data_IF_189976984400
#
_entry.id   IF_189976984400
#
_cell.length_a   1.000
_cell.length_b   1.000
_cell.length_c   1.000
_cell.angle_alpha   90.00
_cell.angle_beta   90.00
_cell.angle_gamma   90.00
#
_symmetry.space_group_name_H-M   'P 1'
#
loop_
_entity.id
_entity.type
_entity.pdbx_description
1 polymer ?
#
# COMPACT_ATOMS: atom_id res chain seq x y z
N UNK A 1 0.58 10.29 29.87
CA UNK A 1 1.75 11.38 29.11
C UNK A 1 0.79 12.12 27.80
N UNK A 2 0.69 13.71 28.38
CA UNK A 2 -1.05 14.55 27.65
C UNK A 2 -0.11 14.94 26.03
N UNK A 3 -0.78 14.66 24.81
CA UNK A 3 -0.79 15.36 23.82
C UNK A 3 -1.71 16.73 23.88
N UNK A 4 -0.74 17.93 23.83
CA UNK A 4 -1.44 19.61 23.47
C UNK A 4 -1.47 19.74 22.21
N UNK A 5 -2.55 19.49 21.18
CA UNK A 5 -2.42 20.34 20.25
C UNK A 5 -3.81 21.36 20.29
N UNK A 6 -3.49 22.50 20.03
CA UNK A 6 -4.06 23.66 19.61
C UNK A 6 -5.06 24.30 18.83
N UNK A 7 -5.71 23.34 18.14
CA UNK A 7 -6.41 23.61 16.80
C UNK A 7 -7.88 23.44 17.15
N UNK A 8 -8.59 24.29 16.43
CA UNK A 8 -10.04 23.91 16.61
C UNK A 8 -10.62 23.57 15.71
N UNK A 9 -9.88 23.35 14.14
CA UNK A 9 -10.34 22.63 13.43
C UNK A 9 -10.05 20.89 13.58
N UNK A 10 -8.77 20.34 14.78
CA UNK A 10 -8.53 19.48 14.94
C UNK A 10 -9.80 18.50 16.17
N UNK A 11 -10.47 20.03 17.05
CA UNK A 11 -11.36 19.44 18.10
C UNK A 11 -12.32 19.18 17.45
N UNK A 12 -13.10 20.20 16.21
CA UNK A 12 -14.04 19.67 15.35
C UNK A 12 -14.28 18.57 14.76
N UNK A 13 -13.03 18.56 14.27
CA UNK A 13 -12.92 16.91 13.26
C UNK A 13 -13.11 15.32 14.54
N UNK A 14 -12.41 15.71 15.38
CA UNK A 14 -12.78 14.51 16.50
C UNK A 14 -14.00 14.59 17.45
N UNK A 15 -14.73 15.72 17.38
CA UNK A 15 -16.21 15.62 17.49
C UNK A 15 -17.39 14.79 16.52
N UNK A 16 -17.37 15.21 15.54
CA UNK A 16 -17.39 14.75 14.68
C UNK A 16 -17.72 13.20 14.29
N UNK A 17 -16.21 12.63 14.49
CA UNK A 17 -15.84 11.34 14.29
C UNK A 17 -16.39 10.63 15.64
N UNK A 18 -16.32 11.34 16.96
CA UNK A 18 -16.79 10.72 18.17
C UNK A 18 -18.51 10.63 18.67
N UNK A 19 -18.90 11.46 17.09
CA UNK A 19 -20.58 11.84 17.41
C UNK A 19 -21.12 10.72 16.62
N UNK A 20 -19.91 10.37 15.12
CA UNK A 20 -20.29 9.27 14.67
C UNK A 20 -20.53 7.85 14.86
N UNK A 21 -19.78 7.68 16.00
CA UNK A 21 -19.28 6.41 16.49
C UNK A 21 -18.97 5.94 17.83
N UNK A 22 -20.36 7.23 18.29
CA UNK A 22 -19.83 6.75 19.83
C UNK A 22 -18.96 6.79 21.01
N UNK A 23 -17.61 6.99 20.37
CA UNK A 23 -16.38 6.89 20.95
C UNK A 23 -16.28 8.01 21.87
N UNK A 24 -15.55 7.89 23.00
CA UNK A 24 -14.09 9.62 23.49
C UNK A 24 -13.96 10.26 22.26
N UNK A 25 -13.44 11.74 22.60
CA UNK A 25 -12.18 12.79 21.64
C UNK A 25 -11.28 11.82 21.72
N UNK A 26 -10.88 11.24 22.72
CA UNK A 26 -9.69 10.40 22.82
C UNK A 26 -9.45 9.53 22.24
N UNK A 27 -10.46 8.41 22.03
CA UNK A 27 -10.55 7.48 21.42
C UNK A 27 -10.20 7.49 20.20
N UNK A 28 -11.03 8.74 19.54
CA UNK A 28 -11.46 9.08 18.29
C UNK A 28 -10.25 9.94 17.23
N UNK A 29 -9.50 10.28 18.29
CA UNK A 29 -7.91 11.18 17.77
C UNK A 29 -7.11 9.72 17.80
N UNK A 30 -7.07 8.78 18.61
CA UNK A 30 -6.20 7.38 18.75
C UNK A 30 -6.04 6.77 17.35
N UNK A 31 -7.59 6.32 17.26
CA UNK A 31 -7.83 5.59 16.31
C UNK A 31 -7.20 6.12 15.03
N UNK A 32 -8.03 7.49 14.61
CA UNK A 32 -7.53 7.92 13.60
C UNK A 32 -6.38 8.77 13.30
N UNK A 33 -5.59 8.60 14.34
CA UNK A 33 -3.61 8.57 14.33
C UNK A 33 -3.05 7.29 13.65
N UNK A 34 -3.99 5.80 13.97
CA UNK A 34 -3.54 4.57 14.06
C UNK A 34 -3.31 4.63 12.37
N UNK A 35 -4.77 4.55 12.09
CA UNK A 35 -5.39 4.15 10.76
C UNK A 35 -4.44 5.22 9.71
N UNK A 36 -4.12 6.22 10.05
CA UNK A 36 -3.11 7.39 9.25
C UNK A 36 -1.67 6.47 9.47
N UNK A 37 -0.70 6.50 10.13
CA UNK A 37 0.10 5.72 10.27
C UNK A 37 0.04 4.38 9.67
N UNK A 38 -0.76 3.53 9.73
CA UNK A 38 -0.89 2.09 8.91
C UNK A 38 -1.14 2.23 7.75
N UNK A 39 -2.02 3.52 7.43
CA UNK A 39 -1.53 3.72 5.66
C UNK A 39 -0.53 3.78 4.90
N UNK A 40 0.63 5.09 6.12
CA UNK A 40 2.31 5.22 5.52
C UNK A 40 2.69 3.91 5.40
N UNK A 41 2.84 3.29 6.49
CA UNK A 41 3.45 2.45 6.55
C UNK A 41 3.12 1.54 5.76
N UNK A 42 2.18 1.10 5.25
CA UNK A 42 1.37 0.33 4.22
C UNK A 42 2.65 0.59 2.46
N UNK A 43 1.88 1.99 2.25
CA UNK A 43 2.58 2.53 1.24
C UNK A 43 4.22 2.80 1.18
N UNK A 44 4.82 2.79 2.43
CA UNK A 44 6.51 2.97 2.15
C UNK A 44 6.96 1.48 2.03
N UNK A 45 5.79 0.33 2.58
CA UNK A 45 6.42 -0.84 2.76
C UNK A 45 6.12 -1.20 1.09
N UNK A 46 4.91 -0.84 0.42
CA UNK A 46 4.95 -1.10 -1.03
C UNK A 46 6.67 -0.93 -2.14
N UNK A 47 6.11 0.58 -1.80
CA UNK A 47 7.43 1.73 -2.32
C UNK A 47 8.89 0.65 -2.28
N UNK A 48 9.07 0.94 -0.97
CA UNK A 48 10.36 -0.20 -0.42
C UNK A 48 10.60 -1.55 -1.41
N UNK A 49 9.55 -2.64 -1.29
CA UNK A 49 9.10 -3.70 -2.12
C UNK A 49 9.70 -3.76 -3.21
N UNK A 50 8.98 -2.44 -4.16
CA UNK A 50 9.01 -2.25 -6.06
C UNK A 50 10.65 -1.92 -5.76
N UNK A 51 11.34 -0.84 -4.93
CA UNK A 51 12.43 -0.66 -4.96
C UNK A 51 13.69 -1.46 -4.69
N UNK A 52 13.23 -2.56 -4.04
CA UNK A 52 13.83 -4.28 -3.81
C UNK A 52 14.36 -4.68 -5.31
N UNK A 53 13.30 -4.92 -5.83
CA UNK A 53 12.85 -5.68 -7.02
C UNK A 53 13.37 -5.01 -7.85
N UNK A 54 13.32 -3.28 -8.42
CA UNK A 54 13.97 -2.81 -9.49
C UNK A 54 15.28 -3.09 -9.14
N UNK A 55 15.68 -3.18 -7.79
CA UNK A 55 17.82 -3.38 -7.51
C UNK A 55 18.13 -4.32 -7.99
N UNK A 56 16.95 -5.89 -7.94
CA UNK A 56 17.31 -6.92 -8.05
C UNK A 56 17.66 -6.83 -10.06
N UNK A 57 16.57 -6.55 -10.53
CA UNK A 57 15.84 -6.43 -12.13
C UNK A 57 17.26 -5.89 -12.55
N UNK A 58 17.73 -5.13 -12.04
CA UNK A 58 18.62 -3.67 -12.60
C UNK A 58 20.13 -4.81 -12.45
N UNK A 59 20.01 -5.75 -12.08
CA UNK A 59 21.87 -6.76 -12.26
C UNK A 59 21.67 -8.09 -12.72
N UNK A 60 20.61 -7.93 -13.60
CA UNK A 60 20.10 -9.28 -14.38
C UNK A 60 20.65 -8.96 -15.37
N UNK A 61 21.49 -9.80 -16.47
CA UNK A 61 21.87 -9.46 -17.64
C UNK A 61 20.15 -9.34 -18.57
N UNK A 62 21.04 -8.64 -19.89
CA UNK A 62 19.92 -8.40 -21.19
C UNK A 62 19.09 -9.45 -21.30
N UNK A 63 17.73 -9.79 -22.00
CA UNK A 63 18.02 -11.00 -22.52
C UNK A 63 18.58 -11.25 -23.84
N UNK A 64 19.22 -12.76 -23.80
CA UNK A 64 19.59 -13.04 -25.02
C UNK A 64 18.89 -12.82 -26.39
N UNK A 65 19.50 -12.32 -27.68
CA UNK A 65 18.74 -12.23 -28.53
C UNK A 65 17.83 -13.73 -28.91
N UNK A 66 16.62 -13.71 -29.33
CA UNK A 66 15.76 -14.69 -29.54
C UNK A 66 15.64 -15.88 -28.83
N UNK A 67 15.62 -15.21 -27.63
CA UNK A 67 15.04 -15.95 -26.65
C UNK A 67 13.57 -15.51 -26.42
N UNK A 68 12.80 -16.41 -25.91
CA UNK A 68 11.24 -16.44 -25.86
C UNK A 68 9.88 -17.07 -24.78
N UNK A 69 9.70 -16.44 -24.17
CA UNK A 69 8.60 -17.07 -23.38
C UNK A 69 7.24 -17.75 -23.92
N UNK A 70 7.09 -17.25 -25.20
CA UNK A 70 6.08 -17.78 -26.48
C UNK A 70 6.26 -18.97 -26.78
N UNK A 71 5.03 -19.89 -26.26
CA UNK A 71 4.92 -21.22 -26.45
C UNK A 71 3.80 -21.52 -27.25
N UNK A 72 2.80 -20.88 -28.06
CA UNK A 72 1.97 -20.48 -29.41
C UNK A 72 2.30 -21.79 -30.10
N UNK A 73 3.41 -22.15 -30.19
CA UNK A 73 3.57 -23.26 -31.25
C UNK A 73 3.19 -24.43 -30.52
N UNK A 74 3.46 -24.77 -28.90
CA UNK A 74 2.88 -26.00 -28.35
C UNK A 74 1.22 -26.26 -28.20
N UNK A 75 0.76 -25.04 -28.28
CA UNK A 75 -1.11 -25.44 -28.65
C UNK A 75 -1.82 -24.81 -29.94
N UNK A 76 -2.93 -25.20 -29.83
CA UNK A 76 -3.59 -24.67 -30.87
C UNK A 76 -4.77 -23.65 -30.58
N UNK A 77 -5.41 -23.06 -31.77
CA UNK A 77 -5.94 -21.82 -31.44
C UNK A 77 -6.97 -21.83 -30.32
N UNK A 78 -7.65 -22.90 -29.41
CA UNK A 78 -8.42 -23.21 -28.16
C UNK A 78 -7.23 -22.90 -26.80
N UNK A 79 -5.82 -22.99 -27.21
CA UNK A 79 -5.23 -23.39 -26.09
C UNK A 79 -5.05 -24.49 -25.51
N UNK A 80 -5.50 -25.58 -26.36
CA UNK A 80 -5.05 -27.26 -25.83
C UNK A 80 -3.84 -27.57 -26.93
N UNK A 81 -2.84 -28.23 -25.82
CA UNK A 81 -1.76 -28.87 -26.63
C UNK A 81 -1.96 -29.42 -27.78
N UNK A 82 -1.08 -29.56 -28.84
CA UNK A 82 -0.99 -29.93 -30.10
C UNK A 82 -0.04 -31.44 -30.12
#
# INVERSE_FOLDING_TARGET
MGMNIKSDEAHALAKKIAGHTGESLTSAVVVALKERLERLERERNVQEKIRRIDAILAKLPPVPPGVTSDHTDFYDEMGLPK
#
